data_IF_277009197107
#
_entry.id   IF_277009197107
#
_cell.length_a   1.000
_cell.length_b   1.000
_cell.length_c   1.000
_cell.angle_alpha   90.00
_cell.angle_beta   90.00
_cell.angle_gamma   90.00
#
_symmetry.space_group_name_H-M   'P 1'
#
loop_
_entity.id
_entity.type
_entity.pdbx_description
1 polymer ?
#
# COMPACT_ATOMS: atom_id res chain seq x y z
N UNK A 1 25.64 8.47 -11.48
CA UNK A 1 23.66 9.08 -11.34
C UNK A 1 23.33 7.60 -11.25
N UNK A 2 23.10 7.10 -9.78
CA UNK A 2 22.17 6.53 -9.17
C UNK A 2 20.67 6.67 -9.44
N UNK A 3 20.65 6.35 -10.18
CA UNK A 3 19.09 6.62 -10.55
C UNK A 3 18.25 6.40 -9.76
N UNK A 4 17.35 7.10 -9.25
CA UNK A 4 16.63 6.87 -7.57
C UNK A 4 15.18 5.74 -8.52
N UNK A 5 15.65 4.37 -8.10
CA UNK A 5 14.62 3.54 -8.42
C UNK A 5 13.59 3.81 -8.09
N UNK A 6 13.12 4.50 -6.77
CA UNK A 6 11.68 4.87 -6.39
C UNK A 6 11.58 5.95 -7.40
N UNK A 7 12.04 6.91 -8.33
CA UNK A 7 11.33 7.71 -8.60
C UNK A 7 11.00 7.52 -9.82
N UNK A 8 11.69 5.75 -10.80
CA UNK A 8 11.19 5.32 -11.39
C UNK A 8 10.24 4.53 -11.96
N UNK A 9 10.19 3.94 -10.18
CA UNK A 9 8.81 3.60 -9.85
C UNK A 9 7.48 4.27 -9.63
N UNK A 10 7.39 5.54 -9.41
CA UNK A 10 6.39 6.53 -8.97
C UNK A 10 6.16 6.91 -10.40
N UNK A 11 7.14 6.66 -12.04
CA UNK A 11 6.59 7.34 -13.07
C UNK A 11 6.10 6.08 -13.71
N UNK A 12 6.31 4.85 -13.61
CA UNK A 12 5.65 3.89 -14.08
C UNK A 12 4.57 3.59 -13.68
N UNK A 13 3.96 3.86 -12.13
CA UNK A 13 2.98 3.88 -11.32
C UNK A 13 2.10 4.95 -12.18
N UNK A 14 2.40 6.05 -11.97
CA UNK A 14 1.73 6.66 -12.98
C UNK A 14 1.95 6.66 -14.50
N UNK A 15 2.55 5.97 -14.94
CA UNK A 15 2.51 5.82 -16.47
C UNK A 15 1.58 4.80 -16.54
N UNK A 16 0.68 4.12 -15.26
CA UNK A 16 -0.31 3.04 -15.46
C UNK A 16 0.21 1.21 -15.37
N UNK A 17 2.17 1.44 -15.60
CA UNK A 17 2.37 0.21 -15.35
C UNK A 17 3.23 -0.35 -14.60
N UNK A 18 1.78 -0.92 -13.58
CA UNK A 18 2.07 -1.30 -12.21
C UNK A 18 2.89 -2.38 -11.82
N UNK A 19 2.98 -3.45 -13.33
CA UNK A 19 4.11 -4.38 -12.76
C UNK A 19 5.62 -4.09 -13.24
N UNK A 20 5.15 -2.93 -13.86
CA UNK A 20 7.09 -2.42 -14.25
C UNK A 20 7.40 -1.12 -12.72
N UNK A 21 6.11 -0.97 -11.88
CA UNK A 21 6.28 0.03 -10.91
C UNK A 21 6.71 -1.12 -9.82
N UNK A 22 5.90 -2.17 -9.67
CA UNK A 22 6.28 -3.24 -8.59
C UNK A 22 7.92 -3.68 -8.30
N UNK A 23 8.03 -3.75 -9.87
CA UNK A 23 9.23 -4.40 -9.62
C UNK A 23 10.44 -3.38 -9.65
N UNK A 24 10.57 -2.18 -9.74
CA UNK A 24 11.52 -0.93 -9.42
C UNK A 24 11.44 -0.77 -8.12
N UNK A 25 10.34 -0.62 -7.55
CA UNK A 25 9.84 -0.40 -5.58
C UNK A 25 10.32 -1.62 -5.14
N UNK A 26 10.37 -2.94 -5.88
CA UNK A 26 10.97 -4.22 -4.92
C UNK A 26 12.24 -3.87 -5.30
N UNK A 27 13.21 -3.57 -6.21
CA UNK A 27 14.80 -3.10 -6.70
C UNK A 27 15.28 -2.28 -5.62
N UNK A 28 14.42 -0.96 -5.42
CA UNK A 28 14.74 -0.08 -4.81
C UNK A 28 14.67 -0.73 -3.31
N UNK A 29 13.92 -1.68 -2.64
CA UNK A 29 13.86 -2.39 -1.55
C UNK A 29 15.01 -3.25 -1.28
N UNK A 30 15.64 -3.66 -2.45
CA UNK A 30 16.85 -4.90 -2.95
C UNK A 30 18.18 -3.74 -2.12
N UNK A 31 17.73 -2.31 -2.84
CA UNK A 31 19.03 -1.49 -1.97
C UNK A 31 19.17 -0.95 -0.76
N UNK A 32 17.77 -0.39 -0.05
CA UNK A 32 17.77 0.20 0.84
C UNK A 32 16.55 -0.58 1.27
N UNK A 33 16.34 -1.90 2.67
CA UNK A 33 15.04 -2.50 2.95
C UNK A 33 14.68 -1.73 4.35
N UNK A 34 15.16 -0.23 4.75
CA UNK A 34 14.85 0.18 5.63
C UNK A 34 14.04 1.14 5.15
N UNK A 35 13.85 1.53 3.43
CA UNK A 35 12.68 2.53 3.23
C UNK A 35 11.45 2.62 3.56
N UNK A 36 10.98 3.33 4.45
CA UNK A 36 9.46 3.11 4.61
C UNK A 36 8.60 3.84 3.59
N UNK A 37 9.02 4.75 2.98
CA UNK A 37 8.59 5.42 1.85
C UNK A 37 8.50 4.35 0.57
N UNK A 38 9.61 3.59 0.37
CA UNK A 38 9.68 2.79 -1.01
C UNK A 38 8.22 1.59 -0.47
N UNK A 39 8.66 1.19 0.84
CA UNK A 39 7.42 -0.06 1.30
C UNK A 39 5.90 0.61 1.28
N UNK A 40 5.92 1.94 1.63
CA UNK A 40 4.41 2.40 1.08
C UNK A 40 4.20 2.72 0.20
N UNK A 41 4.78 2.87 -1.46
CA UNK A 41 4.75 2.79 -2.32
C UNK A 41 4.67 1.77 -2.94
N UNK A 42 4.98 0.25 -2.48
CA UNK A 42 4.69 -1.03 -3.09
C UNK A 42 3.11 -0.86 -2.96
N UNK A 43 2.98 -0.86 -1.37
CA UNK A 43 1.49 -1.54 -0.85
C UNK A 43 0.78 -1.10 -1.59
N UNK A 44 0.75 0.38 -1.92
CA UNK A 44 -0.46 1.41 -2.80
C UNK A 44 -0.69 0.55 -3.90
N UNK A 45 0.48 -0.15 -4.86
CA UNK A 45 0.48 -0.37 -6.35
C UNK A 45 0.52 -1.90 -6.34
N UNK A 46 0.73 -2.59 -5.29
CA UNK A 46 0.16 -4.08 -5.34
C UNK A 46 -1.22 -3.95 -5.38
N UNK A 47 -0.91 -5.29 -6.34
CA UNK A 47 -3.23 -5.74 -6.22
C UNK A 47 -3.51 -6.55 -5.51
N UNK A 48 -2.49 -7.38 -4.99
CA UNK A 48 -2.52 -8.47 -3.91
C UNK A 48 -3.28 -8.06 -2.34
N UNK A 49 -3.71 -8.20 -2.07
CA UNK A 49 -4.29 -7.79 -0.52
C UNK A 49 -3.34 -8.49 0.41
N UNK A 50 -2.91 -9.51 0.23
CA UNK A 50 -2.05 -9.76 1.53
C UNK A 50 -0.60 -9.49 1.49
N UNK A 51 -0.27 -9.13 0.45
CA UNK A 51 0.69 -8.55 -0.07
C UNK A 51 0.76 -6.83 0.38
N UNK A 52 -0.31 -5.95 -0.36
CA UNK A 52 -0.45 -4.76 0.42
C UNK A 52 -0.26 -4.91 1.88
N UNK A 53 -1.15 -5.90 2.48
CA UNK A 53 -1.09 -5.62 4.09
C UNK A 53 0.18 -5.88 4.99
N UNK A 54 1.00 -6.81 4.07
CA UNK A 54 2.63 -7.29 4.44
C UNK A 54 3.22 -5.97 4.18
N UNK A 55 2.96 -4.91 2.84
CA UNK A 55 3.99 -4.02 3.05
C UNK A 55 3.37 -2.99 4.04
N UNK A 56 2.08 -2.86 4.50
CA UNK A 56 2.04 -1.86 5.71
C UNK A 56 2.66 -2.28 6.32
N UNK A 57 2.35 -3.25 7.04
CA UNK A 57 2.66 -4.05 8.38
C UNK A 57 4.61 -3.53 8.43
N UNK A 58 5.59 -3.90 7.31
CA UNK A 58 6.91 -3.10 7.67
C UNK A 58 6.84 -1.63 7.27
N UNK A 59 6.19 -1.06 6.60
CA UNK A 59 6.14 0.62 7.19
C UNK A 59 5.92 0.98 8.45
N UNK A 60 5.37 0.24 9.42
CA UNK A 60 4.73 0.17 10.43
C UNK A 60 5.72 -0.43 11.74
N UNK A 61 6.64 -1.06 11.08
CA UNK A 61 7.83 -1.88 11.99
C UNK A 61 8.74 -1.23 11.88
N UNK A 62 9.09 -0.29 10.91
CA UNK A 62 10.08 0.56 10.67
C UNK A 62 9.98 1.92 11.61
N UNK A 63 8.68 1.81 11.03
CA UNK A 63 8.23 3.53 11.55
C UNK A 63 6.62 3.32 11.95
N UNK A 64 6.99 3.16 13.41
CA UNK A 64 5.27 3.17 13.99
C UNK A 64 4.62 4.44 14.15
N UNK A 65 4.69 5.58 14.37
CA UNK A 65 4.06 6.72 13.93
C UNK A 65 3.69 7.10 12.72
N UNK A 66 3.96 6.06 11.49
CA UNK A 66 3.28 6.37 10.12
C UNK A 66 2.17 6.19 9.74
N UNK A 67 0.65 7.39 9.88
CA UNK A 67 -0.43 7.48 10.63
C UNK A 67 -0.97 6.96 8.99
N UNK A 68 -0.11 6.90 7.81
CA UNK A 68 -0.80 6.70 6.58
C UNK A 68 -0.87 5.16 6.25
N UNK A 69 -0.08 4.71 6.87
CA UNK A 69 0.10 3.15 6.69
C UNK A 69 -0.87 2.64 8.19
N UNK A 70 -0.85 2.99 9.24
CA UNK A 70 -2.23 2.82 9.68
C UNK A 70 -3.50 2.58 9.51
N UNK A 71 -3.94 4.07 8.49
CA UNK A 71 -4.93 4.04 8.21
C UNK A 71 -4.88 3.16 6.79
N UNK A 72 -4.42 3.08 5.71
CA UNK A 72 -4.60 2.29 4.84
C UNK A 72 -4.50 0.36 5.14
N UNK A 73 -4.15 0.36 6.47
CA UNK A 73 -3.96 -1.11 7.00
C UNK A 73 -5.20 -1.32 7.59
N UNK A 74 -5.95 -0.77 7.98
CA UNK A 74 -7.47 -0.19 9.18
C UNK A 74 -8.19 -0.41 7.73
N UNK A 75 -8.02 0.15 6.63
CA UNK A 75 -8.94 0.16 5.46
C UNK A 75 -8.87 -1.18 5.08
N UNK A 76 -8.07 -1.86 4.90
CA UNK A 76 -7.63 -3.15 4.23
C UNK A 76 -8.52 -4.06 5.11
N UNK A 77 -8.52 -4.04 6.51
CA UNK A 77 -8.64 -5.12 7.45
C UNK A 77 -10.17 -4.58 7.36
N UNK A 78 -10.75 -3.81 7.55
CA UNK A 78 -12.09 -3.35 7.89
C UNK A 78 -12.88 -4.43 6.90
N UNK A 79 -13.82 -4.99 7.67
CA UNK A 79 -14.89 -5.68 7.14
C UNK A 79 -15.88 -4.85 6.54
N UNK A 80 -16.20 -5.08 5.43
CA UNK A 80 -17.12 -4.25 4.00
C UNK A 80 -18.49 -3.83 4.65
N UNK A 81 -18.82 -3.15 5.96
CA UNK A 81 -19.78 -3.14 6.66
C UNK A 81 -20.29 -2.07 6.68
N UNK A 82 -20.67 -1.65 5.32
CA UNK A 82 -21.71 -0.75 4.68
C UNK A 82 -22.88 -1.22 3.75
N UNK A 83 -23.07 -2.62 3.82
CA UNK A 83 -24.61 -3.18 3.39
C UNK A 83 -25.54 -3.32 4.56
N UNK A 84 -25.13 -3.36 5.82
CA UNK A 84 -26.96 -3.91 7.11
C UNK A 84 -27.28 -2.70 7.30
N UNK A 85 -26.95 -1.79 7.19
CA UNK A 85 -27.99 -0.30 7.25
C UNK A 85 -29.13 -0.03 6.43
N UNK A 86 -29.56 -1.20 5.55
CA UNK A 86 -30.70 -1.69 4.64
C UNK A 86 -31.27 -2.77 5.36
N UNK A 87 -32.59 -2.81 5.94
CA UNK A 87 -33.35 -3.14 6.83
C UNK A 87 -33.68 -3.15 8.00
N UNK A 88 -33.95 -2.43 8.58
CA UNK A 88 -35.02 -1.98 9.78
C UNK A 88 -35.46 -0.19 9.98
N UNK A 89 -36.45 -0.17 9.58
CA UNK A 89 -38.12 -0.59 9.81
C UNK A 89 -39.06 -0.17 8.61
N UNK A 90 -39.14 -0.60 8.20
CA UNK A 90 -40.99 -0.42 7.06
C UNK A 90 -41.62 -1.37 8.11
N UNK A 91 -41.80 -1.17 9.48
CA UNK A 91 -43.24 -1.59 9.71
C UNK A 91 -44.18 -0.64 10.27
N UNK A 92 -45.14 -1.07 9.29
CA UNK A 92 -46.80 -0.65 9.32
C UNK A 92 -47.51 0.55 9.94
#
# INVERSE_FOLDING_TARGET
MMEDLYQKGIAAAEAGDLGKAYQLFAQALKLNPKSEKTWLALGRYVNDAEKKEYCFEKVLSLNPENETARNLLRELQAPSEVQDILFSDDEL
#
